data_IF_113920776125
#
_entry.id   IF_113920776125
#
_cell.length_a   1.000
_cell.length_b   1.000
_cell.length_c   1.000
_cell.angle_alpha   90.00
_cell.angle_beta   90.00
_cell.angle_gamma   90.00
#
_symmetry.space_group_name_H-M   'P 1'
#
loop_
_entity.id
_entity.type
_entity.pdbx_description
1 polymer ?
#
# COMPACT_ATOMS: atom_id res chain seq x y z
N UNK A 1 12.11 -2.00 2.66
CA UNK A 1 11.04 -1.29 1.70
C UNK A 1 10.32 -0.46 3.02
N UNK A 2 9.78 0.68 2.01
CA UNK A 2 9.02 1.75 3.00
C UNK A 2 7.54 1.94 2.19
N UNK A 3 6.56 2.24 2.29
CA UNK A 3 5.55 3.30 1.66
C UNK A 3 5.76 4.40 1.55
N UNK A 4 5.74 4.94 0.81
CA UNK A 4 5.38 6.98 0.39
C UNK A 4 3.92 7.18 0.06
N UNK A 5 3.39 7.86 0.48
CA UNK A 5 2.07 8.46 0.32
C UNK A 5 1.98 9.82 -0.06
N UNK A 6 1.34 10.23 -1.44
CA UNK A 6 1.46 11.74 -1.41
C UNK A 6 0.54 12.70 -0.27
N UNK A 7 0.10 11.93 -0.04
CA UNK A 7 -0.75 12.82 1.68
C UNK A 7 -0.98 12.01 2.64
N UNK A 8 -0.43 11.71 3.76
CA UNK A 8 -0.89 11.54 5.09
C UNK A 8 -2.22 11.32 5.92
N UNK A 9 -2.76 12.60 5.27
CA UNK A 9 -4.08 13.55 5.94
C UNK A 9 -5.13 13.75 5.11
N UNK A 10 -5.28 13.07 3.98
CA UNK A 10 -6.24 13.43 2.51
C UNK A 10 -7.50 14.23 3.07
N UNK A 11 -8.32 14.52 2.41
CA UNK A 11 -9.44 15.00 2.65
C UNK A 11 -10.67 14.10 2.23
N UNK A 12 -11.53 13.74 2.17
CA UNK A 12 -12.42 13.13 1.96
C UNK A 12 -13.13 12.78 0.76
N UNK A 13 -12.83 12.32 -0.47
CA UNK A 13 -12.88 12.13 -1.93
C UNK A 13 -11.39 12.55 -2.26
N UNK A 14 -10.48 13.23 -1.86
CA UNK A 14 -9.53 13.03 -2.53
C UNK A 14 -8.51 11.93 -3.12
N UNK A 15 -7.93 12.06 -3.90
CA UNK A 15 -7.16 11.46 -4.92
C UNK A 15 -5.76 11.14 -3.91
N UNK A 16 -5.09 9.89 -3.18
CA UNK A 16 -3.49 9.69 -2.61
C UNK A 16 -3.11 8.65 -3.80
N UNK A 17 -1.73 9.14 -3.86
CA UNK A 17 -1.09 8.05 -4.76
C UNK A 17 -0.26 7.33 -3.56
N UNK A 18 -0.29 5.86 -3.96
CA UNK A 18 0.71 5.41 -2.56
C UNK A 18 1.90 4.68 -3.63
N UNK A 19 2.94 4.66 -3.04
CA UNK A 19 4.20 3.90 -3.98
C UNK A 19 5.08 3.34 -3.00
N UNK A 20 5.28 1.75 -3.29
CA UNK A 20 6.10 0.76 -2.14
C UNK A 20 7.80 1.38 -2.90
N UNK A 21 8.85 1.50 -1.85
CA UNK A 21 10.17 1.79 -1.91
C UNK A 21 11.09 1.07 -1.58
N UNK A 22 12.46 1.13 -1.93
CA UNK A 22 13.27 0.27 -1.15
C UNK A 22 13.19 -1.18 -1.13
N UNK A 23 12.84 -1.67 -2.23
CA UNK A 23 12.48 -3.61 -2.41
C UNK A 23 13.43 -3.20 -3.75
N UNK A 24 14.43 -4.06 -3.36
CA UNK A 24 15.61 -4.87 -4.40
C UNK A 24 16.00 -6.07 -4.33
N UNK A 25 14.89 -6.63 -5.22
CA UNK A 25 15.00 -8.19 -5.33
C UNK A 25 16.33 -8.15 -6.16
N UNK A 26 17.09 -9.93 -5.92
CA UNK A 26 17.91 -10.37 -6.84
C UNK A 26 17.29 -10.64 -8.23
N UNK A 27 16.58 -10.20 -8.87
CA UNK A 27 15.97 -10.15 -10.10
C UNK A 27 14.86 -9.07 -10.58
N UNK A 28 15.15 -9.20 -11.47
CA UNK A 28 14.22 -7.86 -12.77
C UNK A 28 12.67 -8.23 -12.56
N UNK A 29 12.42 -9.68 -12.36
CA UNK A 29 10.51 -9.50 -11.43
C UNK A 29 10.38 -9.21 -10.42
N UNK A 30 9.10 -8.20 -10.15
CA UNK A 30 9.03 -7.84 -8.93
C UNK A 30 7.67 -7.39 -9.23
N UNK A 31 7.07 -7.93 -8.19
CA UNK A 31 5.26 -7.84 -7.73
C UNK A 31 4.74 -7.24 -6.39
N UNK A 32 4.03 -6.30 -6.23
CA UNK A 32 3.11 -5.36 -5.22
C UNK A 32 2.39 -5.58 -5.19
N UNK A 33 1.74 -6.19 -4.10
CA UNK A 33 -0.15 -6.40 -3.69
C UNK A 33 -0.10 -5.32 -2.60
N UNK A 34 -1.34 -5.14 -2.92
CA UNK A 34 -1.68 -3.84 -1.37
C UNK A 34 -2.97 -3.89 -0.83
N UNK A 35 -3.06 -4.21 0.45
CA UNK A 35 -4.43 -4.46 1.22
C UNK A 35 -5.14 -3.18 2.02
N UNK A 36 -6.11 -2.22 2.37
CA UNK A 36 -6.46 -1.66 2.63
C UNK A 36 -7.31 -2.11 3.72
N UNK A 37 -7.04 -1.51 5.63
CA UNK A 37 -8.03 -1.78 6.25
C UNK A 37 -8.37 -0.68 6.87
N UNK A 38 -10.02 -0.74 7.69
CA UNK A 38 -10.23 0.13 8.40
C UNK A 38 -9.77 0.39 9.78
N UNK A 39 -10.08 1.23 10.47
CA UNK A 39 -9.49 1.26 11.96
C UNK A 39 -10.02 -0.10 12.97
N UNK A 40 -10.85 -0.95 12.09
CA UNK A 40 -11.52 -2.09 12.58
C UNK A 40 -11.12 -3.33 12.37
N UNK A 41 -10.43 -2.91 11.83
CA UNK A 41 -9.52 -4.41 10.56
C UNK A 41 -10.35 -4.60 9.95
N UNK A 42 -11.46 -4.16 9.30
CA UNK A 42 -11.52 -4.47 8.21
C UNK A 42 -10.92 -4.14 7.15
N UNK A 43 -11.03 -5.43 5.95
CA UNK A 43 -10.13 -5.13 4.69
C UNK A 43 -11.53 -4.16 3.91
N UNK A 44 -11.08 -3.14 3.50
CA UNK A 44 -11.94 -2.15 2.79
C UNK A 44 -11.79 -2.83 1.41
N UNK A 45 -10.37 -2.97 0.76
CA UNK A 45 -9.60 -3.06 -0.52
C UNK A 45 -8.83 -3.95 -0.24
N UNK A 46 -8.55 -5.01 -1.46
CA UNK A 46 -7.58 -6.12 -1.72
C UNK A 46 -7.07 -6.47 -2.57
N UNK A 47 -5.95 -6.84 -2.87
CA UNK A 47 -5.76 -7.24 -4.45
C UNK A 47 -5.23 -6.08 -5.62
N UNK A 48 -4.92 -5.01 -4.94
CA UNK A 48 -4.44 -3.97 -5.76
C UNK A 48 -2.88 -3.98 -6.50
N UNK A 49 -2.58 -4.35 -7.51
CA UNK A 49 -1.42 -4.31 -7.73
C UNK A 49 -0.69 -3.35 -8.85
N UNK A 50 0.52 -3.38 -8.40
CA UNK A 50 0.98 -2.35 -9.14
C UNK A 50 2.18 -1.33 -7.90
N UNK A 51 3.70 -1.29 -8.58
CA UNK A 51 4.68 -0.35 -7.87
C UNK A 51 3.88 0.70 -7.27
N UNK A 52 3.00 1.46 -8.04
CA UNK A 52 2.25 2.69 -7.33
C UNK A 52 0.65 2.11 -7.32
N UNK A 53 -0.08 2.67 -6.79
CA UNK A 53 -1.28 2.71 -6.54
C UNK A 53 -2.35 3.59 -6.44
N UNK A 54 -3.36 4.13 -6.78
CA UNK A 54 -4.11 5.52 -6.75
C UNK A 54 -4.95 4.60 -5.91
N UNK A 55 -5.74 5.81 -4.66
CA UNK A 55 -6.56 5.22 -3.91
C UNK A 55 -7.60 6.75 -3.37
N UNK A 56 -8.60 6.40 -3.64
CA UNK A 56 -9.52 7.43 -2.67
C UNK A 56 -10.61 6.98 -1.99
N UNK A 57 -10.49 7.83 -0.40
CA UNK A 57 -11.55 7.22 0.56
C UNK A 57 -12.46 8.31 0.79
N UNK A 58 -13.64 7.43 0.80
CA UNK A 58 -15.16 7.74 0.62
C UNK A 58 -15.63 7.99 2.02
N UNK A 59 -15.00 7.17 3.10
CA UNK A 59 -15.51 7.48 4.58
C UNK A 59 -14.39 7.83 5.47
N UNK A 60 -14.79 8.66 6.43
CA UNK A 60 -13.35 9.95 7.36
C UNK A 60 -13.46 8.07 8.40
N UNK A 61 -11.75 8.26 8.77
CA UNK A 61 -11.64 7.09 9.51
C UNK A 61 -10.39 7.26 9.54
N UNK A 62 -9.33 6.22 10.20
CA UNK A 62 -7.79 5.89 9.93
C UNK A 62 -7.93 4.73 9.21
N UNK A 63 -7.09 4.41 8.20
CA UNK A 63 -7.10 3.37 7.48
C UNK A 63 -5.40 2.81 7.60
N UNK A 64 -5.27 1.37 8.09
CA UNK A 64 -4.01 0.85 7.21
C UNK A 64 -3.82 0.46 6.30
N UNK A 65 -2.88 0.78 5.26
CA UNK A 65 -2.19 0.68 4.35
C UNK A 65 -0.98 -0.52 4.30
N UNK A 66 -1.38 -1.26 3.65
CA UNK A 66 -0.56 -2.60 3.62
C UNK A 66 0.13 -2.61 2.37
N UNK A 67 1.48 -3.10 2.67
CA UNK A 67 2.28 -3.95 0.73
C UNK A 67 2.86 -5.20 1.20
N UNK A 68 2.90 -6.12 0.20
CA UNK A 68 3.60 -6.82 -0.23
C UNK A 68 4.29 -6.70 -1.50
N UNK A 69 5.77 -6.68 -1.31
CA UNK A 69 6.62 -7.08 -2.07
C UNK A 69 7.19 -8.47 -2.75
N UNK A 70 7.43 -8.81 -3.61
CA UNK A 70 7.98 -10.43 -3.61
C UNK A 70 8.53 -10.39 -5.32
N UNK A 71 9.41 -11.35 -5.58
CA UNK A 71 10.06 -11.20 -6.75
C UNK A 71 10.10 -12.99 -6.88
N UNK A 72 10.48 -13.68 -7.83
CA UNK A 72 10.53 -14.68 -8.47
C UNK A 72 11.86 -15.78 -7.71
N UNK A 73 12.81 -14.44 -7.18
CA UNK A 73 13.91 -15.23 -6.47
C UNK A 73 13.64 -15.99 -5.02
N UNK A 74 13.81 -16.73 -4.68
CA UNK A 74 13.71 -17.92 -3.18
C UNK A 74 13.58 -16.96 -2.54
N UNK A 75 12.45 -16.81 -1.72
CA UNK A 75 13.08 -16.26 -0.38
C UNK A 75 12.53 -14.60 -0.40
N UNK A 76 12.11 -14.02 -1.48
CA UNK A 76 12.17 -12.61 -1.80
C UNK A 76 10.84 -12.01 -1.55
N UNK A 77 10.74 -11.66 -0.10
CA UNK A 77 9.43 -10.95 0.12
C UNK A 77 9.89 -10.01 1.32
N UNK A 78 9.10 -8.80 0.78
CA UNK A 78 9.34 -7.66 1.87
C UNK A 78 7.80 -7.03 2.32
N UNK A 79 7.42 -6.48 3.49
CA UNK A 79 5.94 -5.75 3.71
C UNK A 79 6.60 -4.73 4.35
N UNK A 80 5.18 -3.89 4.62
CA UNK A 80 5.11 -2.95 5.03
C UNK A 80 4.02 -2.31 5.04
N UNK A 81 3.67 -1.35 6.35
CA UNK A 81 2.39 -0.74 6.49
C UNK A 81 2.58 0.58 6.63
N UNK A 82 1.39 1.46 6.06
CA UNK A 82 1.57 2.72 6.65
C UNK A 82 0.06 3.08 7.36
N UNK A 83 0.13 4.46 8.28
CA UNK A 83 -1.53 4.69 8.83
C UNK A 83 -1.99 6.30 8.25
N UNK A 84 -3.07 5.94 7.76
CA UNK A 84 -3.60 7.33 6.72
C UNK A 84 -4.82 7.87 8.11
N UNK A 85 -5.12 8.95 8.03
CA UNK A 85 -6.21 9.46 9.04
C UNK A 85 -6.48 10.68 7.14
N UNK A 86 -7.98 10.41 7.48
CA UNK A 86 -9.35 10.83 6.70
C UNK A 86 -10.42 11.35 7.80
#
# INVERSE_FOLDING_TARGET
MSIASTDPEPALGENVTFEATGYDPNSDYSQYNWTIEDSSGNVVTSGIWGKTIDYTFDRADTYTVYVIASSDYSGSKATDNINIGV
#
